data_IF_108931548441
#
_entry.id   IF_108931548441
#
_cell.length_a   1.000
_cell.length_b   1.000
_cell.length_c   1.000
_cell.angle_alpha   90.00
_cell.angle_beta   90.00
_cell.angle_gamma   90.00
#
_symmetry.space_group_name_H-M   'P 1'
#
loop_
_entity.id
_entity.type
_entity.pdbx_description
1 polymer ?
#
# COMPACT_ATOMS: atom_id res chain seq x y z
N UNK A 1 9.71 -22.67 -12.75
CA UNK A 1 9.53 -21.54 -12.76
C UNK A 1 8.23 -20.80 -11.85
N UNK A 2 8.59 -20.63 -10.58
CA UNK A 2 7.46 -19.57 -9.79
C UNK A 2 7.06 -18.55 -10.45
N UNK A 3 6.24 -18.70 -10.94
CA UNK A 3 5.70 -17.10 -11.96
C UNK A 3 5.04 -16.66 -10.92
N UNK A 4 5.88 -15.16 -10.43
CA UNK A 4 5.69 -14.35 -9.44
C UNK A 4 4.16 -13.62 -10.50
N UNK A 5 3.18 -14.25 -9.67
CA UNK A 5 1.74 -13.32 -10.37
C UNK A 5 1.56 -12.30 -9.72
N UNK A 6 2.19 -11.19 -10.61
CA UNK A 6 2.01 -9.45 -10.68
C UNK A 6 0.57 -9.51 -10.31
N UNK A 7 0.29 -8.71 -9.19
CA UNK A 7 -1.66 -8.29 -8.81
C UNK A 7 -1.33 -6.75 -9.42
N UNK A 8 -1.94 -6.54 -10.50
CA UNK A 8 -2.08 -5.04 -10.71
C UNK A 8 -3.45 -4.55 -10.04
N UNK A 9 -3.71 -3.43 -9.55
CA UNK A 9 -4.98 -3.13 -9.34
C UNK A 9 -5.44 -1.71 -9.94
N UNK A 10 -6.53 -2.11 -10.66
CA UNK A 10 -7.31 -0.93 -11.05
C UNK A 10 -8.03 0.11 -10.24
N UNK A 11 -8.09 1.59 -10.23
CA UNK A 11 -8.33 2.46 -9.12
C UNK A 11 -8.90 3.39 -9.84
N UNK A 12 -10.15 4.18 -9.44
CA UNK A 12 -10.66 4.88 -9.86
C UNK A 12 -10.03 6.17 -9.49
N UNK A 13 -10.30 7.59 -9.95
CA UNK A 13 -9.79 8.35 -9.38
C UNK A 13 -9.69 9.34 -7.98
N UNK A 14 -11.13 8.73 -7.46
CA UNK A 14 -11.06 8.74 -6.22
C UNK A 14 -10.65 8.12 -5.25
N UNK A 15 -10.67 6.90 -5.74
CA UNK A 15 -9.77 5.77 -4.09
C UNK A 15 -8.39 6.01 -4.13
N UNK A 16 -8.06 6.50 -5.74
CA UNK A 16 -6.25 6.62 -6.11
C UNK A 16 -6.39 8.00 -5.33
N UNK A 17 -7.11 9.23 -5.42
CA UNK A 17 -6.94 10.44 -4.66
C UNK A 17 -7.22 9.92 -3.00
N UNK A 18 -7.75 9.53 -2.59
CA UNK A 18 -7.92 8.98 -0.83
C UNK A 18 -6.69 8.07 -0.54
N UNK A 19 -6.11 7.12 -0.84
CA UNK A 19 -5.07 6.63 -1.09
C UNK A 19 -3.98 7.43 -1.03
N UNK A 20 -3.62 8.31 -2.28
CA UNK A 20 -2.49 9.92 -2.05
C UNK A 20 -2.86 10.01 -0.76
N UNK A 21 -3.58 10.84 -0.27
CA UNK A 21 -3.88 11.68 1.11
C UNK A 21 -3.34 10.57 2.49
N UNK A 22 -3.92 9.65 2.45
CA UNK A 22 -3.20 8.74 3.84
C UNK A 22 -1.62 8.36 2.90
N UNK A 23 -1.37 8.09 1.58
CA UNK A 23 -0.07 8.03 1.83
C UNK A 23 1.03 9.06 2.87
N UNK A 24 0.23 10.55 2.56
CA UNK A 24 0.77 11.71 2.91
C UNK A 24 0.78 11.49 4.24
N UNK A 25 -0.44 11.12 4.86
CA UNK A 25 -1.05 11.32 6.37
C UNK A 25 -0.07 10.63 7.54
N UNK A 26 0.78 9.34 6.74
CA UNK A 26 1.70 8.30 6.93
C UNK A 26 2.78 9.14 6.74
N UNK A 27 3.29 9.99 5.80
CA UNK A 27 4.68 10.40 5.76
C UNK A 27 4.38 10.85 6.84
N UNK A 28 3.87 12.22 7.06
CA UNK A 28 3.67 13.57 7.79
C UNK A 28 3.86 12.58 9.42
N UNK A 29 3.06 11.79 9.62
CA UNK A 29 3.08 10.73 11.26
C UNK A 29 4.57 9.97 11.08
N UNK A 30 4.92 9.82 10.29
CA UNK A 30 6.82 9.57 10.65
C UNK A 30 7.32 10.21 10.94
N UNK A 31 7.41 11.23 9.95
CA UNK A 31 8.35 12.51 10.12
C UNK A 31 7.93 13.27 11.54
N UNK A 32 6.68 13.12 12.20
CA UNK A 32 6.68 14.08 13.64
C UNK A 32 6.94 12.95 15.16
N UNK A 33 7.01 11.71 14.27
CA UNK A 33 7.46 10.43 15.51
C UNK A 33 8.61 10.77 15.31
N UNK A 34 9.92 11.23 14.64
CA UNK A 34 11.00 10.58 14.39
C UNK A 34 11.20 9.36 13.94
N UNK A 35 10.23 8.78 13.69
CA UNK A 35 10.71 7.47 12.89
C UNK A 35 11.19 7.19 11.89
N UNK A 36 12.02 6.72 11.46
CA UNK A 36 12.45 6.64 9.67
C UNK A 36 12.31 5.66 8.87
N UNK A 37 10.55 5.42 9.56
CA UNK A 37 9.94 4.74 8.51
C UNK A 37 9.59 5.06 6.91
N UNK A 38 9.76 4.19 6.11
CA UNK A 38 9.56 4.28 4.71
C UNK A 38 8.31 4.64 4.64
N UNK A 39 7.96 5.15 3.46
CA UNK A 39 5.91 5.82 3.55
C UNK A 39 6.14 4.57 2.45
N UNK A 40 4.63 3.95 2.73
CA UNK A 40 4.04 3.18 1.75
C UNK A 40 3.31 3.03 0.43
N UNK A 41 3.99 2.67 -0.99
CA UNK A 41 3.39 3.18 -2.55
C UNK A 41 1.66 2.83 -1.69
N UNK A 42 0.99 3.71 -3.01
CA UNK A 42 0.04 3.53 -3.32
C UNK A 42 -0.86 2.16 -4.10
N UNK A 43 0.27 1.53 -4.39
CA UNK A 43 -0.25 0.18 -4.89
C UNK A 43 -0.34 -0.97 -4.00
N UNK A 44 0.83 -0.81 -2.76
CA UNK A 44 0.68 -1.35 -1.74
C UNK A 44 -0.12 -1.26 -0.93
N UNK A 45 -1.02 0.08 -0.47
CA UNK A 45 -1.90 0.61 0.07
C UNK A 45 -3.37 -0.36 -0.30
N UNK A 46 -3.73 0.14 -1.99
CA UNK A 46 -4.86 -0.01 -2.34
C UNK A 46 -5.10 -2.45 -2.48
N UNK A 47 -3.98 -2.59 -2.65
CA UNK A 47 -3.78 -4.29 -2.45
C UNK A 47 -4.14 -4.73 -0.77
N UNK A 48 -3.24 -4.01 0.09
CA UNK A 48 -3.50 -3.95 1.72
C UNK A 48 -5.26 -4.19 2.14
N UNK A 49 -6.02 -2.81 0.83
CA UNK A 49 -7.11 -2.68 1.24
C UNK A 49 -8.45 -4.28 0.82
N UNK A 50 -7.52 -4.39 -0.56
CA UNK A 50 -8.03 -5.54 -0.82
C UNK A 50 -8.51 -6.65 -0.56
N UNK A 51 -7.36 -7.03 0.30
CA UNK A 51 -6.97 -8.05 0.92
C UNK A 51 -7.49 -8.09 2.04
N UNK A 52 -7.61 -7.15 2.57
CA UNK A 52 -8.51 -6.86 4.40
C UNK A 52 -9.99 -7.34 3.65
N UNK A 53 -10.46 -6.66 2.51
CA UNK A 53 -11.82 -6.66 2.34
C UNK A 53 -12.27 -8.12 1.70
N UNK A 54 -11.16 -9.19 1.23
CA UNK A 54 -11.32 -10.46 1.14
C UNK A 54 -11.09 -11.61 2.40
N UNK A 55 -10.53 -10.69 3.75
CA UNK A 55 -10.03 -11.69 4.72
C UNK A 55 -8.90 -12.52 4.28
N UNK A 56 -8.18 -12.14 3.23
CA UNK A 56 -7.03 -12.35 2.69
C UNK A 56 -5.82 -11.65 3.54
N UNK A 57 -4.82 -12.56 4.00
CA UNK A 57 -3.49 -12.14 5.15
C UNK A 57 -2.83 -11.97 4.23
N UNK A 58 -1.74 -10.95 4.57
CA UNK A 58 -0.27 -10.02 3.49
C UNK A 58 0.32 -11.25 3.45
N UNK A 59 0.93 -10.92 2.16
CA UNK A 59 2.02 -12.07 1.91
C UNK A 59 3.22 -11.24 2.18
N UNK A 60 4.11 -12.16 2.96
CA UNK A 60 5.25 -12.20 3.71
C UNK A 60 6.56 -11.55 2.29
N UNK A 61 6.11 -11.25 0.97
CA UNK A 61 7.01 -10.97 -0.01
C UNK A 61 6.27 -9.27 -0.28
N UNK A 62 5.30 -9.48 0.05
CA UNK A 62 4.56 -7.77 -0.46
C UNK A 62 4.82 -6.70 0.46
N UNK A 63 6.01 -5.96 0.08
CA UNK A 63 6.49 -4.57 0.90
C UNK A 63 5.80 -3.84 1.01
N UNK A 64 5.49 -3.10 1.66
CA UNK A 64 4.97 -1.29 1.64
C UNK A 64 5.60 -0.58 0.28
N UNK A 65 7.27 -0.52 -0.04
CA UNK A 65 7.71 0.73 -0.62
C UNK A 65 7.83 -0.25 -2.12
N UNK A 66 7.83 -1.53 -2.18
CA UNK A 66 8.49 -1.86 -3.35
C UNK A 66 6.58 -1.86 -3.97
N UNK A 67 7.22 -1.15 -5.78
CA UNK A 67 6.12 -1.23 -6.28
C UNK A 67 6.38 -1.00 -7.65
#
# INVERSE_FOLDING_TARGET
MNEKKAVSVYLDNETALALYRLREDIRKKNAETGMDLPTPTVGWLARSLLRQSLGIKADKKDLPHEG
#
